data_IF_899894337024
#
_entry.id   IF_899894337024
#
_cell.length_a   1.000
_cell.length_b   1.000
_cell.length_c   1.000
_cell.angle_alpha   90.00
_cell.angle_beta   90.00
_cell.angle_gamma   90.00
#
_symmetry.space_group_name_H-M   'P 1'
#
loop_
_entity.id
_entity.type
_entity.pdbx_description
1 polymer ?
#
# COMPACT_ATOMS: atom_id res chain seq x y z
N UNK A 1 -6.13 11.39 -7.81
CA UNK A 1 -6.12 11.65 -9.20
C UNK A 1 -6.13 10.27 -9.80
N UNK A 2 -7.20 9.97 -10.74
CA UNK A 2 -6.89 8.79 -11.35
C UNK A 2 -5.76 8.77 -12.29
N UNK A 3 -4.79 7.72 -12.13
CA UNK A 3 -3.58 7.87 -12.93
C UNK A 3 -4.23 7.88 -14.55
N UNK A 4 -3.65 7.41 -15.99
CA UNK A 4 -4.09 7.34 -17.10
C UNK A 4 -4.91 5.97 -17.12
N UNK A 5 -4.90 5.10 -16.57
CA UNK A 5 -5.69 3.79 -16.58
C UNK A 5 -6.74 3.44 -15.31
N UNK A 6 -7.43 4.73 -14.93
CA UNK A 6 -8.11 4.77 -14.00
C UNK A 6 -7.52 4.51 -12.63
N UNK A 7 -6.83 4.06 -12.23
CA UNK A 7 -6.46 4.04 -10.82
C UNK A 7 -6.15 5.03 -9.83
N UNK A 8 -6.05 5.23 -8.31
CA UNK A 8 -5.49 6.59 -8.06
C UNK A 8 -4.19 6.47 -7.50
N UNK A 9 -3.09 7.47 -8.12
CA UNK A 9 -1.71 7.26 -7.31
C UNK A 9 -1.21 8.31 -6.89
N UNK A 10 -1.18 8.21 -5.63
CA UNK A 10 -0.81 8.87 -4.20
C UNK A 10 0.27 9.60 -5.17
N UNK A 11 1.17 9.75 -6.10
CA UNK A 11 2.25 10.17 -6.02
C UNK A 11 2.31 10.89 -7.17
N UNK A 12 1.12 10.77 -8.13
CA UNK A 12 0.17 11.94 -9.44
C UNK A 12 -0.06 12.79 -7.41
N UNK A 13 -0.68 12.62 -7.18
CA UNK A 13 -1.54 13.97 -6.16
C UNK A 13 -0.58 14.40 -5.65
N UNK A 14 1.32 14.03 -4.92
CA UNK A 14 1.64 14.78 -4.45
C UNK A 14 2.79 15.46 -5.67
N UNK A 15 2.95 15.19 -6.72
CA UNK A 15 3.49 16.05 -7.81
C UNK A 15 2.49 17.33 -7.74
N UNK A 16 1.62 16.79 -8.05
CA UNK A 16 0.52 17.71 -8.41
C UNK A 16 0.06 19.40 -7.46
N UNK A 17 0.41 18.58 -6.33
CA UNK A 17 0.30 19.91 -5.48
C UNK A 17 1.39 20.57 -4.90
N UNK A 18 2.49 20.31 -5.87
CA UNK A 18 3.73 20.94 -5.80
C UNK A 18 3.65 21.96 -6.83
N UNK A 19 3.37 21.88 -7.73
CA UNK A 19 2.16 22.17 -8.67
C UNK A 19 1.07 23.18 -9.00
N UNK A 20 0.39 24.39 -9.98
CA UNK A 20 -0.64 24.65 -10.48
C UNK A 20 -1.50 23.91 -11.18
N UNK A 21 -1.86 22.81 -10.43
CA UNK A 21 -2.44 21.85 -10.96
C UNK A 21 -4.03 21.98 -10.51
N UNK A 22 -4.96 21.98 -12.45
CA UNK A 22 -6.27 22.26 -11.77
C UNK A 22 -7.29 20.89 -12.07
N UNK A 23 -6.20 19.42 -12.27
CA UNK A 23 -6.41 18.16 -12.40
C UNK A 23 -7.14 17.31 -10.83
N UNK A 24 -6.99 18.16 -10.12
CA UNK A 24 -7.28 17.42 -8.30
C UNK A 24 -9.35 17.47 -8.37
N UNK A 25 -10.00 16.18 -8.02
CA UNK A 25 -10.83 16.29 -8.36
C UNK A 25 -11.19 15.82 -6.48
N UNK A 26 -11.84 16.14 -5.78
CA UNK A 26 -12.48 16.21 -4.10
C UNK A 26 -13.53 14.75 -4.62
N UNK A 27 -13.18 13.83 -3.87
CA UNK A 27 -14.45 12.71 -3.86
C UNK A 27 -15.14 12.68 -2.87
N UNK A 28 -16.27 13.03 -2.31
CA UNK A 28 -17.31 13.30 -0.75
C UNK A 28 -17.46 11.73 -1.07
N UNK A 29 -17.65 10.99 1.01
CA UNK A 29 -18.31 9.99 0.67
C UNK A 29 -19.35 9.98 2.05
N UNK A 30 -19.06 11.36 2.73
CA UNK A 30 -20.28 11.28 3.37
C UNK A 30 -20.13 12.57 4.03
N UNK A 31 -21.49 13.22 5.07
CA UNK A 31 -21.67 14.50 5.43
C UNK A 31 -21.79 14.94 6.99
N UNK A 32 -20.85 15.33 7.77
CA UNK A 32 -21.12 15.18 9.29
C UNK A 32 -22.01 16.75 9.54
N UNK A 33 -21.75 17.67 9.11
CA UNK A 33 -22.81 19.17 9.38
C UNK A 33 -22.77 19.24 7.98
N UNK A 34 -23.89 20.10 8.30
CA UNK A 34 -24.55 21.09 7.23
C UNK A 34 -24.98 22.21 7.95
N UNK A 35 -25.04 23.40 7.54
CA UNK A 35 -25.61 24.95 7.94
C UNK A 35 -25.37 24.99 9.72
N UNK A 36 -24.86 24.24 9.94
CA UNK A 36 -24.72 24.52 11.42
C UNK A 36 -25.50 23.35 11.98
N UNK A 37 -25.58 22.25 11.69
CA UNK A 37 -26.77 21.39 11.98
C UNK A 37 -25.73 19.55 12.16
N UNK A 38 -25.11 19.79 13.43
CA UNK A 38 -24.65 18.02 13.64
C UNK A 38 -24.95 16.47 13.05
N UNK A 39 -24.99 16.43 11.68
CA UNK A 39 -25.75 15.09 10.82
C UNK A 39 -25.09 13.97 11.31
N UNK A 40 -24.22 13.52 12.42
CA UNK A 40 -23.36 12.79 12.95
C UNK A 40 -24.52 11.25 13.41
N UNK A 41 -25.78 11.97 14.60
CA UNK A 41 -26.42 10.90 14.52
C UNK A 41 -27.69 10.84 13.63
N UNK A 42 -27.64 10.85 12.12
CA UNK A 42 -28.41 10.43 11.14
C UNK A 42 -27.75 9.18 10.70
N UNK A 43 -28.58 8.41 10.31
CA UNK A 43 -27.76 7.20 9.67
C UNK A 43 -27.07 7.71 8.61
N UNK A 44 -26.10 6.76 8.33
CA UNK A 44 -25.51 6.91 7.25
C UNK A 44 -25.90 7.28 6.06
N UNK A 45 -27.04 6.21 5.77
CA UNK A 45 -28.12 6.56 3.99
C UNK A 45 -28.38 7.74 4.32
N UNK A 46 -28.62 8.60 5.11
CA UNK A 46 -29.93 9.97 5.21
C UNK A 46 -28.24 10.55 5.28
N UNK A 47 -27.34 10.49 5.40
CA UNK A 47 -25.86 11.92 6.02
C UNK A 47 -25.95 11.64 4.03
N UNK A 48 -25.78 10.32 3.55
CA UNK A 48 -25.64 10.36 1.88
C UNK A 48 -26.38 10.90 1.00
N UNK A 49 -27.66 10.68 1.03
CA UNK A 49 -28.65 11.12 0.93
C UNK A 49 -28.28 13.00 0.57
N UNK A 50 -27.95 13.47 2.22
CA UNK A 50 -28.34 14.82 1.65
C UNK A 50 -26.56 15.14 0.95
N UNK A 51 -25.79 14.63 1.09
CA UNK A 51 -25.06 14.94 0.96
C UNK A 51 -25.01 14.85 -1.38
N UNK A 52 -25.55 14.11 -1.55
CA UNK A 52 -25.53 13.76 -2.66
C UNK A 52 -26.56 15.27 -3.36
N UNK A 53 -27.42 15.26 -2.82
CA UNK A 53 -28.26 16.31 -2.63
C UNK A 53 -27.66 17.53 -3.00
N UNK A 54 -26.50 18.04 -2.14
CA UNK A 54 -25.69 19.79 -2.12
C UNK A 54 -24.60 19.30 -3.01
N UNK A 55 -23.98 18.73 -3.49
CA UNK A 55 -23.22 18.66 -4.23
C UNK A 55 -23.85 18.24 -6.01
N UNK A 56 -24.71 18.60 -6.12
CA UNK A 56 -25.33 18.42 -7.58
C UNK A 56 -25.21 19.16 -8.18
N UNK A 57 -24.93 19.70 -9.14
CA UNK A 57 -24.31 20.36 -9.77
C UNK A 57 -23.11 20.94 -9.65
N UNK A 58 -22.10 20.69 -8.83
CA UNK A 58 -20.85 21.12 -8.40
C UNK A 58 -19.69 20.29 -9.14
N UNK A 59 -18.58 20.58 -8.99
CA UNK A 59 -17.18 19.98 -9.10
C UNK A 59 -17.05 18.94 -8.18
N UNK A 60 -17.64 18.51 -7.42
CA UNK A 60 -17.46 17.54 -6.15
C UNK A 60 -17.76 16.56 -6.78
N UNK A 61 -17.18 15.15 -7.06
CA UNK A 61 -17.70 13.79 -6.78
C UNK A 61 -18.10 13.04 -5.58
N UNK A 62 -19.35 12.43 -6.32
CA UNK A 62 -20.11 11.45 -4.95
C UNK A 62 -19.34 10.48 -5.00
N UNK A 63 -19.44 9.68 -4.06
CA UNK A 63 -18.62 8.26 -3.87
C UNK A 63 -20.04 7.37 -3.68
N UNK A 64 -20.09 6.89 -4.68
CA UNK A 64 -21.30 6.26 -4.64
C UNK A 64 -20.72 4.45 -4.09
N UNK A 65 -22.20 3.95 -3.91
CA UNK A 65 -22.35 2.81 -2.69
C UNK A 65 -22.83 1.70 -3.22
N UNK A 66 -22.46 0.50 -3.35
CA UNK A 66 -22.67 -0.74 -3.60
C UNK A 66 -23.22 -1.46 -2.70
N UNK A 67 -24.56 -2.17 -3.00
CA UNK A 67 -24.86 -2.66 -2.43
C UNK A 67 -25.11 -4.46 -2.76
N UNK A 68 -24.08 -5.05 -2.65
CA UNK A 68 -23.64 -6.48 -3.38
C UNK A 68 -22.77 -6.65 -1.92
N UNK A 69 -22.65 -8.41 -2.66
CA UNK A 69 -21.69 -9.21 -1.61
C UNK A 69 -19.99 -8.32 -1.64
N UNK A 70 -19.65 -7.92 -0.01
CA UNK A 70 -18.51 -7.16 -0.11
C UNK A 70 -17.64 -8.30 -0.22
N UNK A 71 -17.80 -9.84 -0.74
CA UNK A 71 -16.26 -10.69 -1.00
C UNK A 71 -16.52 -10.33 -2.81
N UNK A 72 -17.31 -9.97 -3.26
CA UNK A 72 -17.02 -9.78 -4.91
C UNK A 72 -16.19 -8.55 -4.85
N UNK A 73 -17.04 -7.53 -4.40
CA UNK A 73 -16.54 -6.21 -4.33
C UNK A 73 -15.28 -6.28 -4.13
N UNK A 74 -14.55 -6.49 -3.14
CA UNK A 74 -13.42 -6.64 -2.29
C UNK A 74 -12.43 -7.43 -3.52
N UNK A 75 -13.05 -8.71 -4.33
CA UNK A 75 -11.75 -9.72 -5.40
C UNK A 75 -11.93 -8.66 -6.73
N UNK A 76 -12.72 -8.06 -6.94
CA UNK A 76 -13.16 -6.91 -8.15
C UNK A 76 -12.16 -5.59 -7.62
N UNK A 77 -12.18 -5.01 -6.76
CA UNK A 77 -11.65 -3.78 -6.78
C UNK A 77 -10.20 -4.39 -6.42
N UNK A 78 -9.43 -5.46 -6.23
CA UNK A 78 -7.96 -6.03 -6.22
C UNK A 78 -7.73 -6.44 -7.34
N UNK A 79 -8.40 -6.71 -8.20
CA UNK A 79 -8.41 -7.27 -9.46
C UNK A 79 -7.79 -6.31 -10.46
N UNK A 80 -9.09 -5.02 -10.22
CA UNK A 80 -8.61 -3.78 -11.21
C UNK A 80 -7.33 -3.04 -10.52
N UNK A 81 -6.70 -3.24 -9.38
CA UNK A 81 -5.44 -2.68 -9.15
C UNK A 81 -5.76 -1.66 -7.79
N UNK A 82 -7.21 -1.40 -7.01
CA UNK A 82 -7.54 -0.72 -5.74
C UNK A 82 -6.35 -1.24 -4.77
N UNK A 83 -6.44 -0.10 -3.89
CA UNK A 83 -5.36 -0.23 -2.98
C UNK A 83 -6.39 -1.33 -1.85
N UNK A 84 -8.12 -0.97 -1.95
CA UNK A 84 -8.91 -1.44 -0.93
C UNK A 84 -10.32 -1.46 -1.15
N UNK A 85 -11.03 -1.52 -0.14
CA UNK A 85 -12.29 -1.18 0.11
C UNK A 85 -12.68 -0.61 1.51
N UNK A 86 -13.19 0.21 1.80
CA UNK A 86 -14.13 0.61 2.96
C UNK A 86 -15.90 -0.03 2.86
N UNK A 87 -15.91 -0.98 3.82
CA UNK A 87 -17.56 -1.63 4.19
C UNK A 87 -18.18 -0.67 5.01
N UNK A 88 -18.98 -0.09 5.04
CA UNK A 88 -20.04 0.38 5.96
C UNK A 88 -21.34 0.47 6.67
N UNK A 89 -21.68 0.03 7.72
CA UNK A 89 -22.58 -0.66 8.20
C UNK A 89 -23.65 0.43 7.78
N UNK A 90 -25.08 0.52 7.07
CA UNK A 90 -25.90 1.50 6.09
C UNK A 90 -26.89 2.20 7.15
N UNK A 91 -26.85 1.73 8.26
CA UNK A 91 -27.85 2.37 9.44
C UNK A 91 -26.92 2.63 10.46
N UNK A 92 -25.93 3.08 10.28
CA UNK A 92 -25.24 3.49 11.75
C UNK A 92 -24.77 4.43 11.27
N UNK A 93 -24.77 5.36 12.60
CA UNK A 93 -24.28 6.74 13.03
C UNK A 93 -22.93 6.60 13.02
N UNK A 94 -22.47 8.53 13.01
CA UNK A 94 -21.01 8.74 12.93
C UNK A 94 -20.42 8.87 14.26
N UNK A 95 -19.65 7.56 15.08
CA UNK A 95 -19.21 7.57 16.05
C UNK A 95 -17.70 8.79 15.84
N UNK A 96 -17.44 9.09 16.52
CA UNK A 96 -16.07 10.15 16.48
C UNK A 96 -15.11 9.38 17.11
N UNK A 97 -14.14 8.62 16.29
CA UNK A 97 -12.94 7.68 16.49
C UNK A 97 -12.97 6.23 15.93
N UNK A 98 -12.53 5.45 16.33
CA UNK A 98 -12.79 3.86 16.17
C UNK A 98 -13.80 3.01 16.49
N UNK A 99 -14.37 2.91 15.28
CA UNK A 99 -15.56 1.90 15.84
C UNK A 99 -15.93 0.16 14.55
N UNK A 100 -16.51 -0.40 14.65
CA UNK A 100 -16.94 -1.40 14.48
C UNK A 100 -17.76 -1.47 12.84
N UNK A 101 -18.54 0.07 12.66
CA UNK A 101 -19.38 0.21 11.91
C UNK A 101 -18.66 0.35 10.45
N UNK A 102 -17.52 0.59 10.45
CA UNK A 102 -16.55 0.67 9.30
C UNK A 102 -15.47 -0.07 8.90
N UNK A 103 -15.42 -0.77 8.03
CA UNK A 103 -14.01 -2.17 8.51
C UNK A 103 -13.43 -1.51 6.60
N UNK A 104 -12.21 -1.68 7.15
CA UNK A 104 -11.24 -1.14 5.76
C UNK A 104 -10.27 -2.75 5.90
N UNK A 105 -10.75 -2.97 4.25
CA UNK A 105 -10.34 -4.03 3.90
C UNK A 105 -9.29 -3.34 2.66
N UNK A 106 -7.82 -4.28 2.59
CA UNK A 106 -6.58 -3.65 2.06
C UNK A 106 -6.42 -5.01 0.88
N UNK A 107 -5.88 -4.78 -0.56
CA UNK A 107 -5.61 -5.47 -1.09
C UNK A 107 -4.16 -5.98 -0.89
N UNK A 108 -3.72 -6.93 -0.98
CA UNK A 108 -2.55 -7.66 -1.18
C UNK A 108 -1.59 -7.92 -2.18
N UNK A 109 -0.53 -7.25 -2.36
CA UNK A 109 0.17 -7.75 -3.71
C UNK A 109 0.97 -8.68 -3.60
N UNK A 110 1.74 -9.73 -3.75
CA UNK A 110 2.91 -10.64 -3.68
C UNK A 110 3.79 -10.82 -5.37
N UNK A 111 4.95 -10.97 -4.87
CA UNK A 111 5.63 -10.55 -5.90
C UNK A 111 7.29 -11.39 -5.17
N UNK A 112 7.55 -12.23 -5.88
CA UNK A 112 9.13 -12.84 -5.87
C UNK A 112 10.10 -11.34 -5.82
N UNK A 113 10.76 -11.47 -4.83
CA UNK A 113 11.57 -10.25 -5.38
C UNK A 113 13.31 -10.52 -5.00
N UNK A 114 14.12 -10.56 -5.79
CA UNK A 114 15.83 -10.90 -5.18
C UNK A 114 16.16 -10.19 -3.81
N UNK A 115 17.09 -10.98 -3.10
CA UNK A 115 18.01 -10.11 -1.90
C UNK A 115 18.92 -10.07 -2.23
N UNK A 116 19.09 -8.66 -2.16
CA UNK A 116 20.45 -7.89 -2.64
C UNK A 116 21.35 -7.07 -1.13
N UNK A 117 21.07 -7.86 -0.04
CA UNK A 117 21.59 -7.41 1.61
C UNK A 117 20.45 -7.51 2.25
N UNK A 118 21.14 -7.24 3.76
CA UNK A 118 20.39 -7.27 4.99
C UNK A 118 21.03 -6.14 6.01
N UNK A 119 20.14 -5.72 6.98
CA UNK A 119 20.46 -4.73 7.88
C UNK A 119 20.02 -5.46 9.17
N UNK A 120 21.12 -4.69 9.98
CA UNK A 120 21.28 -5.04 11.41
C UNK A 120 21.06 -3.75 12.71
N UNK A 121 20.62 -3.81 13.33
CA UNK A 121 20.56 -2.71 14.89
C UNK A 121 21.17 -3.38 15.54
N UNK A 122 22.87 -3.11 15.52
CA UNK A 122 23.59 -3.58 16.58
C UNK A 122 23.71 -5.15 15.76
N UNK A 123 23.36 -6.06 17.05
CA UNK A 123 23.13 -7.57 16.55
C UNK A 123 22.14 -8.14 16.07
N UNK A 124 20.57 -7.31 16.32
CA UNK A 124 19.83 -8.02 16.19
C UNK A 124 18.69 -7.55 14.53
N UNK A 125 18.26 -8.57 13.90
CA UNK A 125 18.13 -8.66 12.81
C UNK A 125 16.83 -7.08 12.29
N UNK A 126 17.33 -6.79 11.57
CA UNK A 126 16.41 -5.17 10.37
C UNK A 126 16.08 -5.40 9.85
N UNK A 127 15.98 -6.23 9.23
CA UNK A 127 15.42 -6.70 7.69
C UNK A 127 16.53 -6.89 6.83
N UNK A 128 15.62 -7.24 5.27
CA UNK A 128 16.46 -7.24 4.36
C UNK A 128 16.33 -5.82 3.58
N UNK A 129 17.18 -5.58 2.28
CA UNK A 129 17.49 -5.49 0.54
C UNK A 129 16.53 -5.96 -0.13
N UNK A 130 15.56 -5.45 -0.87
CA UNK A 130 15.52 -6.05 -2.20
C UNK A 130 16.08 -5.47 -3.39
N UNK A 131 16.21 -6.20 -4.51
CA UNK A 131 16.30 -5.99 -5.70
C UNK A 131 15.34 -6.72 -6.91
N UNK A 132 14.86 -5.95 -8.28
CA UNK A 132 14.17 -6.59 -8.66
C UNK A 132 14.56 -6.39 -10.33
N UNK A 133 14.91 -7.63 -10.89
CA UNK A 133 15.59 -7.92 -11.98
C UNK A 133 14.67 -7.03 -12.83
N UNK A 134 15.53 -6.20 -13.78
CA UNK A 134 15.16 -6.05 -15.19
C UNK A 134 16.00 -6.18 -16.35
N UNK A 135 16.07 -7.43 -16.87
CA UNK A 135 16.82 -7.43 -17.43
C UNK A 135 18.66 -8.36 -17.04
N UNK A 136 19.54 -7.94 -17.01
CA UNK A 136 20.69 -7.83 -16.54
C UNK A 136 20.76 -6.63 -15.10
N UNK A 137 19.59 -5.89 -15.33
CA UNK A 137 20.00 -4.88 -14.15
C UNK A 137 19.11 -5.52 -13.25
N UNK A 138 19.86 -4.97 -11.73
CA UNK A 138 19.48 -5.04 -10.60
C UNK A 138 18.57 -3.83 -9.85
N UNK A 139 17.38 -3.91 -9.75
CA UNK A 139 16.98 -2.39 -9.42
C UNK A 139 16.33 -2.28 -8.17
N UNK A 140 16.75 -1.51 -7.29
CA UNK A 140 16.29 -1.02 -6.05
C UNK A 140 15.10 -1.29 -5.92
N UNK A 141 13.95 -2.31 -5.07
CA UNK A 141 13.20 -2.88 -4.86
C UNK A 141 12.20 -2.18 -3.35
N UNK A 142 13.34 -1.65 -2.09
CA UNK A 142 12.73 -1.80 -1.06
C UNK A 142 13.29 -2.28 0.02
N UNK A 143 13.25 -1.63 1.45
CA UNK A 143 13.79 -2.76 2.25
C UNK A 143 12.08 -3.13 3.10
N UNK A 144 12.32 -4.43 3.69
CA UNK A 144 11.24 -5.15 4.54
C UNK A 144 11.91 -5.45 6.01
N UNK A 145 11.34 -4.72 6.83
CA UNK A 145 11.36 -4.92 8.08
C UNK A 145 10.31 -5.56 9.10
N UNK A 146 9.26 -6.41 8.71
CA UNK A 146 8.06 -6.58 9.07
C UNK A 146 8.39 -8.39 8.54
N UNK A 147 7.81 -9.30 8.60
CA UNK A 147 6.98 -10.78 8.71
C UNK A 147 8.29 -11.84 9.06
N UNK A 148 9.56 -11.06 10.04
CA UNK A 148 10.43 -12.08 10.41
C UNK A 148 10.05 -12.49 11.61
N UNK A 149 10.31 -13.51 12.06
CA UNK A 149 10.62 -14.19 13.37
C UNK A 149 11.75 -15.14 13.79
N UNK A 150 12.17 -15.32 15.15
CA UNK A 150 13.14 -15.87 15.28
C UNK A 150 13.98 -17.02 14.54
N UNK A 151 13.27 -17.64 14.19
CA UNK A 151 13.36 -18.88 12.84
C UNK A 151 13.87 -18.34 11.74
N UNK A 152 13.23 -17.74 11.22
CA UNK A 152 13.50 -17.14 9.57
C UNK A 152 14.53 -15.90 9.76
N UNK A 153 14.39 -15.24 10.93
CA UNK A 153 15.85 -14.18 10.83
C UNK A 153 17.09 -15.31 11.10
N UNK A 154 16.92 -16.06 11.66
CA UNK A 154 18.00 -17.27 11.93
C UNK A 154 18.69 -17.52 10.15
N UNK A 155 17.62 -18.63 10.30
CA UNK A 155 18.16 -19.21 8.65
C UNK A 155 18.29 -17.93 7.53
N UNK A 156 17.87 -16.76 7.62
CA UNK A 156 18.59 -15.71 6.62
C UNK A 156 19.44 -15.49 6.93
N UNK A 157 20.06 -15.15 8.00
CA UNK A 157 21.25 -14.46 8.85
C UNK A 157 22.54 -16.23 8.14
N UNK A 158 22.15 -17.32 8.42
CA UNK A 158 22.76 -18.29 7.71
C UNK A 158 23.21 -18.52 6.54
N UNK A 159 21.98 -17.97 5.68
CA UNK A 159 22.06 -18.75 3.85
C UNK A 159 22.81 -17.22 3.24
N UNK A 160 22.64 -16.09 4.21
CA UNK A 160 22.79 -14.96 3.37
C UNK A 160 24.37 -14.67 3.49
N UNK A 161 25.06 -14.93 5.00
CA UNK A 161 26.37 -14.86 5.28
C UNK A 161 27.60 -15.22 4.33
N UNK A 162 27.55 -16.53 3.84
CA UNK A 162 28.13 -16.84 2.84
C UNK A 162 28.45 -16.05 1.71
N UNK A 163 27.21 -15.16 1.34
CA UNK A 163 27.23 -14.75 -0.18
C UNK A 163 27.31 -12.93 0.31
N UNK A 164 28.19 -12.66 1.43
CA UNK A 164 28.64 -11.47 1.76
C UNK A 164 29.75 -10.23 0.77
N UNK A 165 29.27 -9.19 0.09
CA UNK A 165 29.75 -8.66 -0.79
C UNK A 165 30.50 -7.63 -0.47
N UNK A 166 31.61 -7.06 -0.38
CA UNK A 166 32.05 -5.78 -0.35
C UNK A 166 31.16 -4.54 -0.89
N UNK A 167 30.77 -4.52 -1.94
CA UNK A 167 29.97 -3.51 -3.03
C UNK A 167 28.47 -3.66 -3.06
N UNK A 168 27.60 -2.88 -3.61
CA UNK A 168 26.24 -3.11 -3.62
C UNK A 168 26.24 -3.66 -4.69
N UNK A 169 25.00 -4.52 -4.99
CA UNK A 169 24.61 -5.73 -6.28
C UNK A 169 23.71 -4.55 -6.95
N UNK A 170 23.52 -3.44 -6.77
CA UNK A 170 22.46 -2.94 -7.65
C UNK A 170 23.11 -2.13 -8.37
N UNK A 171 22.59 -2.05 -9.78
CA UNK A 171 23.04 -0.92 -11.20
C UNK A 171 22.76 0.58 -10.88
N UNK A 172 22.43 0.77 -9.41
CA UNK A 172 22.11 2.38 -9.47
C UNK A 172 22.86 2.15 -7.87
N UNK A 173 23.93 2.79 -7.66
CA UNK A 173 24.08 3.06 -5.99
C UNK A 173 22.97 3.68 -5.51
N UNK A 174 22.15 3.26 -4.12
CA UNK A 174 21.46 3.88 -3.37
C UNK A 174 22.79 4.43 -2.45
N UNK A 175 21.77 5.91 -1.47
CA UNK A 175 22.27 5.85 -0.48
C UNK A 175 21.63 5.23 1.15
N UNK A 176 22.12 3.97 1.05
CA UNK A 176 21.55 3.11 2.24
C UNK A 176 22.88 2.39 3.05
N UNK A 177 23.04 2.41 4.14
CA UNK A 177 24.24 1.58 4.61
C UNK A 177 23.30 0.24 4.68
N UNK A 178 24.10 -1.22 4.79
CA UNK A 178 23.74 -2.16 4.86
C UNK A 178 24.72 -3.39 4.50
N UNK A 179 24.66 -4.72 4.82
CA UNK A 179 25.26 -5.77 4.58
C UNK A 179 25.03 -6.49 3.26
N UNK A 180 25.64 -6.56 2.11
CA UNK A 180 25.26 -6.73 1.12
C UNK A 180 25.64 -8.12 0.84
N UNK A 181 24.91 -8.77 -0.33
CA UNK A 181 25.04 -10.69 -0.92
C UNK A 181 25.28 -10.00 -1.90
N UNK A 182 25.70 -11.02 -2.60
CA UNK A 182 25.32 -11.82 -4.61
C UNK A 182 23.94 -12.02 -4.25
N UNK A 183 23.55 -11.12 -4.97
CA UNK A 183 21.93 -11.52 -5.52
C UNK A 183 21.45 -12.41 -6.18
N UNK A 184 21.41 -13.58 -5.30
CA UNK A 184 21.03 -15.59 -5.73
C UNK A 184 19.92 -15.60 -5.13
N UNK A 185 19.53 -15.41 -3.93
CA UNK A 185 18.39 -16.14 -2.60
C UNK A 185 17.18 -14.87 -3.43
N UNK A 186 15.74 -15.43 -3.51
CA UNK A 186 14.55 -14.67 -3.53
C UNK A 186 13.62 -15.06 -2.51
N UNK A 187 12.94 -13.99 -2.45
CA UNK A 187 12.00 -13.73 -1.36
C UNK A 187 10.53 -13.70 -1.92
N UNK A 188 9.89 -14.36 -1.16
CA UNK A 188 8.28 -13.57 -1.64
C UNK A 188 7.98 -12.32 -0.82
N UNK A 189 7.36 -11.57 -0.95
CA UNK A 189 7.05 -10.00 -0.46
C UNK A 189 5.60 -10.03 -0.37
N UNK A 190 4.85 -9.60 0.37
CA UNK A 190 3.25 -9.01 0.49
C UNK A 190 3.57 -7.90 0.35
N UNK A 191 3.04 -7.01 0.04
CA UNK A 191 3.26 -5.86 0.03
C UNK A 191 1.87 -5.25 -0.11
N UNK A 192 1.47 -3.53 0.30
CA UNK A 192 0.06 -3.14 -0.43
C UNK A 192 0.01 -2.16 -1.56
N UNK A 193 1.15 -1.45 -1.94
CA UNK A 193 1.18 -0.58 -3.34
C UNK A 193 2.78 -0.58 -3.61
N UNK A 194 3.01 0.36 -4.82
CA UNK A 194 4.22 0.51 -4.87
C UNK A 194 4.64 1.66 -4.93
N UNK A 195 5.65 2.23 -5.08
CA UNK A 195 5.95 4.06 -5.25
C UNK A 195 6.18 3.58 -6.60
N UNK A 196 6.07 5.73 -6.84
CA UNK A 196 6.22 5.89 -8.34
C UNK A 196 7.27 5.29 -8.94
N UNK A 197 8.64 5.01 -8.07
CA UNK A 197 9.94 4.08 -8.67
C UNK A 197 9.79 2.90 -8.52
N UNK A 198 8.47 2.12 -8.30
CA UNK A 198 8.36 0.85 -8.23
C UNK A 198 8.85 0.21 -6.94
N UNK A 199 9.48 0.96 -5.91
CA UNK A 199 9.86 0.68 -4.47
C UNK A 199 8.28 -0.16 -3.87
N UNK A 200 8.38 -1.38 -3.05
CA UNK A 200 6.95 -2.10 -2.28
C UNK A 200 6.93 -1.15 -1.14
N UNK A 201 5.95 -0.74 -1.21
CA UNK A 201 5.56 -0.10 0.68
C UNK A 201 4.39 -0.75 1.32
N UNK A 202 4.59 -0.89 2.78
CA UNK A 202 3.82 -1.45 3.57
C UNK A 202 4.37 -3.26 3.57
N UNK A 203 5.54 -3.57 3.42
CA UNK A 203 6.06 -4.90 2.41
C UNK A 203 6.12 -5.76 3.87
N UNK A 204 6.10 -6.93 3.61
CA UNK A 204 5.93 -8.26 4.66
C UNK A 204 6.65 -9.35 4.33
N UNK A 205 7.53 -10.05 4.93
CA UNK A 205 8.27 -11.06 4.69
C UNK A 205 7.37 -12.02 4.86
N UNK A 206 7.37 -12.89 3.59
CA UNK A 206 6.18 -14.25 3.78
C UNK A 206 6.92 -16.04 3.56
N UNK A 207 8.15 -15.63 2.91
CA UNK A 207 9.38 -16.97 3.14
C UNK A 207 10.59 -16.67 2.00
N UNK A 208 11.49 -17.22 1.86
CA UNK A 208 12.27 -17.96 0.97
C UNK A 208 11.67 -18.48 -0.30
N UNK A 209 11.48 -18.53 -1.41
CA UNK A 209 11.42 -19.25 -2.64
C UNK A 209 12.73 -20.09 -2.79
N UNK A 210 12.03 -21.40 -3.21
CA UNK A 210 13.83 -22.84 -2.86
C UNK A 210 13.34 -23.09 -4.44
N UNK A 211 12.64 -22.57 -5.59
CA UNK A 211 12.18 -23.06 -6.50
C UNK A 211 13.15 -22.16 -7.59
N UNK A 212 14.57 -22.46 -7.46
CA UNK A 212 15.22 -22.28 -9.01
C UNK A 212 15.77 -23.53 -9.41
#
# INVERSE_FOLDING_TARGET
>A
MPAADGTTDFSVLQNELKGRSTKIVLVAFDLLYLNGYDLRKLLLIERKKHLKKIIDGTELQFSESFEVDGKEIFAHACKIGLEGEVSKVRDSHYPSGRGRDWLKKTCAQRETLTIAGFALDGNDWDGIYLGRRKGNDLVYAGKVDHGFDKRSSAELRQRLTPLIRKTQPYTRRIARTGIWVEPQLLAEIEYRAKSAEGKVRHPFFKGLRQDL
#
